data_IF_200542332448
#
_entry.id   IF_200542332448
#
_cell.length_a   1.000
_cell.length_b   1.000
_cell.length_c   1.000
_cell.angle_alpha   90.00
_cell.angle_beta   90.00
_cell.angle_gamma   90.00
#
_symmetry.space_group_name_H-M   'P 1'
#
loop_
_entity.id
_entity.type
_entity.pdbx_description
1 polymer ?
#
# COMPACT_ATOMS: atom_id res chain seq x y z
N UNK A 1 -22.34 -4.80 -12.91
CA UNK A 1 -22.65 -4.49 -11.05
C UNK A 1 -23.42 -5.65 -10.90
N UNK A 2 -22.65 -7.51 -11.70
CA UNK A 2 -22.98 -8.45 -10.12
C UNK A 2 -22.05 -9.22 -10.53
N UNK A 3 -20.76 -9.29 -10.55
CA UNK A 3 -20.08 -10.43 -11.01
C UNK A 3 -18.56 -10.47 -9.60
N UNK A 4 -19.04 -9.29 -8.59
CA UNK A 4 -18.22 -9.03 -7.28
C UNK A 4 -18.89 -9.56 -6.26
N UNK A 5 -19.99 -9.53 -6.04
CA UNK A 5 -20.58 -10.02 -4.68
C UNK A 5 -20.25 -11.75 -4.28
N UNK A 6 -20.43 -12.43 -5.08
CA UNK A 6 -20.17 -13.65 -5.47
C UNK A 6 -18.88 -14.33 -4.73
N UNK A 7 -17.96 -13.38 -5.22
CA UNK A 7 -16.49 -13.70 -4.37
C UNK A 7 -15.77 -13.91 -2.91
N UNK A 8 -16.93 -12.83 -2.51
CA UNK A 8 -16.82 -12.12 -1.12
C UNK A 8 -17.24 -13.42 -0.36
N UNK A 9 -18.27 -14.30 -0.66
CA UNK A 9 -18.90 -15.01 0.37
C UNK A 9 -17.94 -16.23 0.36
N UNK A 10 -16.99 -16.77 -0.30
CA UNK A 10 -16.34 -17.61 -0.30
C UNK A 10 -14.89 -17.76 0.62
N UNK A 11 -14.41 -16.68 0.68
CA UNK A 11 -13.15 -16.14 1.96
C UNK A 11 -13.78 -15.97 3.23
N UNK A 12 -14.44 -16.99 3.88
CA UNK A 12 -14.57 -17.06 5.27
C UNK A 12 -13.54 -17.43 5.62
N UNK A 13 -12.30 -16.25 5.98
CA UNK A 13 -10.99 -16.72 6.55
C UNK A 13 -11.51 -16.49 8.05
N UNK A 14 -11.35 -17.10 9.16
CA UNK A 14 -11.44 -16.50 10.30
C UNK A 14 -10.68 -15.71 10.74
N UNK A 15 -11.04 -14.25 10.63
CA UNK A 15 -10.30 -13.03 10.90
C UNK A 15 -10.80 -13.28 12.57
N UNK A 16 -9.63 -13.75 13.11
CA UNK A 16 -9.49 -13.63 14.74
C UNK A 16 -9.93 -12.59 15.20
N UNK A 17 -10.56 -13.14 16.20
CA UNK A 17 -11.58 -11.95 17.44
C UNK A 17 -10.91 -10.71 17.42
N UNK A 18 -9.67 -10.45 17.54
CA UNK A 18 -8.85 -8.86 18.00
C UNK A 18 -9.40 -8.24 16.32
N UNK A 19 -9.71 -8.88 15.06
CA UNK A 19 -9.91 -7.55 14.22
C UNK A 19 -11.67 -6.95 14.06
N UNK A 20 -12.18 -8.13 14.81
CA UNK A 20 -13.82 -8.07 14.47
C UNK A 20 -14.39 -7.06 15.34
N UNK A 21 -13.78 -6.60 16.46
CA UNK A 21 -13.60 -5.80 17.38
C UNK A 21 -13.62 -4.00 17.03
N UNK A 22 -13.44 -3.66 15.96
CA UNK A 22 -13.53 -2.14 15.68
C UNK A 22 -13.61 -2.37 14.26
N UNK A 23 -14.40 -3.42 13.57
CA UNK A 23 -14.53 -3.34 12.30
C UNK A 23 -16.40 -2.35 12.21
N UNK A 24 -16.88 -2.29 13.41
CA UNK A 24 -18.28 -1.45 13.88
C UNK A 24 -17.63 0.05 13.86
N UNK A 25 -17.27 0.62 14.37
CA UNK A 25 -16.92 1.84 14.29
C UNK A 25 -17.17 2.37 12.85
N UNK A 26 -18.19 3.28 12.45
CA UNK A 26 -18.05 3.50 10.64
C UNK A 26 -17.19 5.00 11.11
N UNK A 27 -16.83 5.39 10.12
CA UNK A 27 -15.26 5.97 10.04
C UNK A 27 -15.89 7.79 10.37
N UNK A 28 -15.19 8.02 11.78
CA UNK A 28 -15.57 9.04 11.73
C UNK A 28 -14.43 9.97 11.45
N UNK A 29 -14.15 10.51 10.24
CA UNK A 29 -12.96 11.50 9.84
C UNK A 29 -11.72 10.95 8.99
N UNK A 30 -11.75 9.58 9.15
CA UNK A 30 -10.32 9.12 8.58
C UNK A 30 -10.93 7.65 7.16
N UNK A 31 -9.93 8.26 5.99
CA UNK A 31 -10.18 7.41 4.94
C UNK A 31 -10.21 5.73 5.36
N UNK A 32 -10.48 4.55 4.36
CA UNK A 32 -10.41 3.47 4.60
C UNK A 32 -9.19 3.35 5.05
N UNK A 33 -8.54 3.73 3.42
CA UNK A 33 -7.28 3.36 3.08
C UNK A 33 -5.92 4.07 4.54
N UNK A 34 -6.42 5.52 5.17
CA UNK A 34 -5.56 5.94 6.19
C UNK A 34 -5.73 5.13 7.28
N UNK A 35 -6.77 4.16 7.81
CA UNK A 35 -7.00 2.53 8.61
C UNK A 35 -6.22 1.65 8.32
N UNK A 36 -5.79 1.51 7.05
CA UNK A 36 -4.77 0.40 6.36
C UNK A 36 -3.84 0.60 6.50
N UNK A 37 -3.16 2.08 6.22
CA UNK A 37 -1.59 2.18 6.54
C UNK A 37 -1.27 2.19 7.96
N UNK A 38 -1.89 2.75 9.17
CA UNK A 38 -1.95 2.75 10.08
C UNK A 38 -1.80 1.27 10.90
N UNK A 39 -1.69 0.36 10.07
CA UNK A 39 -1.32 -0.50 10.38
C UNK A 39 0.42 -1.24 9.94
N UNK A 40 0.47 -0.57 8.91
CA UNK A 40 2.32 -0.65 8.59
C UNK A 40 3.25 -0.27 9.45
N UNK A 41 4.70 -1.03 9.37
CA UNK A 41 5.62 -1.31 10.36
C UNK A 41 6.09 0.06 9.63
N UNK A 42 5.97 1.19 10.21
CA UNK A 42 6.63 2.28 9.69
C UNK A 42 8.07 2.53 10.21
N UNK A 43 8.02 1.60 11.00
CA UNK A 43 9.91 1.41 11.68
C UNK A 43 10.50 0.61 11.22
N UNK A 44 9.98 -0.12 10.68
CA UNK A 44 10.76 -1.33 9.42
C UNK A 44 10.83 -0.82 8.04
N UNK A 45 9.89 -0.04 7.77
CA UNK A 45 10.08 0.94 6.25
C UNK A 45 11.09 2.02 6.43
N UNK A 46 11.55 2.94 7.62
CA UNK A 46 12.30 3.37 7.80
C UNK A 46 13.85 2.64 7.83
N UNK A 47 13.88 1.56 8.13
CA UNK A 47 15.60 1.13 7.81
C UNK A 47 15.65 0.51 6.87
N UNK A 48 14.88 -0.20 6.02
CA UNK A 48 14.54 -0.20 4.70
C UNK A 48 15.02 0.74 3.57
N UNK A 49 14.46 2.03 3.91
CA UNK A 49 14.70 3.62 3.23
C UNK A 49 16.09 4.05 3.64
N UNK A 50 16.51 3.68 4.78
CA UNK A 50 18.06 3.98 5.20
C UNK A 50 19.21 3.35 4.62
N UNK A 51 18.97 1.59 5.15
CA UNK A 51 19.87 1.24 4.01
C UNK A 51 20.06 1.52 2.60
N UNK A 52 19.38 2.05 1.95
CA UNK A 52 19.80 2.24 0.44
C UNK A 52 19.64 4.04 0.33
N UNK A 53 20.16 4.41 1.34
CA UNK A 53 20.14 6.46 1.24
C UNK A 53 19.01 6.43 0.40
N UNK A 54 17.78 5.85 0.62
CA UNK A 54 16.71 5.82 -0.56
C UNK A 54 16.55 7.78 -0.26
N UNK A 55 15.96 8.40 0.94
CA UNK A 55 16.26 9.51 1.02
C UNK A 55 17.57 10.88 0.69
N UNK A 56 18.07 10.30 0.21
CA UNK A 56 19.60 11.22 -0.25
C UNK A 56 19.05 12.21 -0.90
N UNK A 57 19.21 13.68 -0.83
CA UNK A 57 18.39 14.69 -1.87
C UNK A 57 17.08 14.80 -2.78
N UNK A 58 16.36 13.76 -1.82
CA UNK A 58 15.03 13.75 -2.03
C UNK A 58 14.48 15.28 -1.47
N UNK A 59 13.67 15.71 -1.99
CA UNK A 59 12.83 16.60 -1.34
C UNK A 59 12.15 17.66 -2.31
N UNK A 60 11.01 17.90 -2.40
CA UNK A 60 10.23 17.50 -1.32
C UNK A 60 9.37 16.09 -1.22
N UNK A 61 9.18 15.25 -1.86
CA UNK A 61 8.60 14.10 -1.99
C UNK A 61 9.48 12.78 -1.58
N UNK A 62 9.15 12.30 -0.68
CA UNK A 62 10.04 11.11 0.36
C UNK A 62 9.89 9.79 -0.44
N UNK A 63 10.53 8.56 0.18
CA UNK A 63 10.11 7.27 -0.02
C UNK A 63 8.75 6.91 0.29
N UNK A 64 8.18 7.56 1.69
CA UNK A 64 7.31 7.06 2.44
C UNK A 64 5.85 7.59 1.40
N UNK A 65 6.03 8.96 1.28
CA UNK A 65 5.25 9.12 0.36
C UNK A 65 4.78 8.66 -1.19
N UNK A 66 6.16 8.19 -1.51
CA UNK A 66 6.05 7.36 -2.76
C UNK A 66 5.01 6.11 -2.63
N UNK A 67 6.04 5.11 -1.40
CA UNK A 67 5.18 4.15 -1.23
C UNK A 67 3.46 4.18 -1.05
N UNK A 68 3.33 5.27 -0.20
CA UNK A 68 1.83 5.83 0.48
C UNK A 68 1.12 5.66 -1.34
N UNK A 69 1.69 6.91 -1.90
CA UNK A 69 1.25 7.08 -3.81
C UNK A 69 0.54 5.68 -4.24
N UNK A 70 1.94 4.79 -4.35
CA UNK A 70 1.63 3.68 -5.34
C UNK A 70 0.76 2.78 -4.75
N UNK A 71 0.72 2.01 -3.63
CA UNK A 71 -0.42 1.86 -2.66
C UNK A 71 -1.75 2.10 -2.63
N UNK A 72 -1.95 3.87 -2.73
CA UNK A 72 -3.03 4.22 -2.55
C UNK A 72 -3.82 3.81 -4.39
N UNK A 73 -2.96 3.72 -5.33
CA UNK A 73 -3.17 3.50 -6.84
C UNK A 73 -3.21 2.21 -7.02
N UNK A 74 -2.78 1.28 -6.45
CA UNK A 74 -3.54 -0.43 -6.57
C UNK A 74 -4.63 -0.46 -5.75
N UNK A 75 -4.71 0.08 -4.64
CA UNK A 75 -6.27 0.29 -3.46
C UNK A 75 -7.10 0.51 -4.39
N UNK A 76 -6.97 1.39 -5.24
CA UNK A 76 -7.98 2.25 -6.27
C UNK A 76 -7.86 1.51 -7.53
N UNK A 77 -6.96 0.84 -8.05
CA UNK A 77 -7.21 0.24 -9.32
C UNK A 77 -6.96 1.55 -10.25
N UNK A 78 -6.19 2.58 -10.24
CA UNK A 78 -5.72 2.95 -11.22
C UNK A 78 -4.13 2.51 -11.91
N UNK A 79 -4.61 2.84 -13.38
CA UNK A 79 -3.91 2.07 -13.86
C UNK A 79 -2.91 3.06 -14.65
N UNK A 80 -2.68 4.18 -14.70
CA UNK A 80 -1.46 5.15 -15.30
C UNK A 80 -1.01 6.57 -14.19
N UNK A 81 0.10 6.63 -14.24
CA UNK A 81 0.48 7.81 -13.80
C UNK A 81 -0.20 9.25 -13.72
N UNK A 82 -1.20 9.07 -14.80
CA UNK A 82 -1.75 10.40 -15.12
C UNK A 82 -3.48 9.97 -14.30
N UNK A 83 -3.84 9.19 -13.96
CA UNK A 83 -4.78 8.42 -13.11
C UNK A 83 -4.83 8.43 -11.93
N UNK A 84 -3.83 8.32 -11.18
CA UNK A 84 -3.29 8.45 -9.72
C UNK A 84 -2.66 9.34 -9.92
N UNK A 85 -2.23 10.72 -10.33
CA UNK A 85 -2.23 12.68 -10.44
C UNK A 85 -3.96 12.69 -9.81
N UNK A 86 -4.63 12.54 -10.89
CA UNK A 86 -6.30 12.80 -11.27
C UNK A 86 -7.43 12.56 -10.33
N UNK A 87 -6.71 11.55 -9.80
CA UNK A 87 -7.33 10.79 -8.52
C UNK A 87 -6.86 11.69 -7.12
N UNK A 88 -5.83 11.43 -6.97
CA UNK A 88 -4.76 12.38 -5.84
C UNK A 88 -5.99 13.98 -5.79
N UNK A 89 -5.43 14.56 -6.72
CA UNK A 89 -5.74 15.92 -7.26
C UNK A 89 -7.23 15.96 -7.06
N UNK A 90 -8.47 14.97 -6.90
CA UNK A 90 -9.79 14.86 -6.83
C UNK A 90 -9.82 14.93 -5.03
N UNK A 91 -9.25 14.01 -4.66
CA UNK A 91 -9.03 13.93 -2.90
C UNK A 91 -8.18 14.74 -2.57
N UNK A 92 -6.92 15.78 -2.47
CA UNK A 92 -6.66 16.68 -2.06
C UNK A 92 -6.84 17.49 -0.40
N UNK A 93 -8.49 17.56 0.17
CA UNK A 93 -8.90 17.65 1.15
C UNK A 93 -8.36 16.60 2.32
N UNK A 94 -7.88 15.31 1.45
CA UNK A 94 -8.25 14.12 2.76
C UNK A 94 -6.75 13.77 1.98
N UNK A 95 -5.20 14.08 1.52
CA UNK A 95 -4.17 13.55 0.97
C UNK A 95 -3.69 13.60 3.10
N UNK A 96 -3.64 15.04 3.90
CA UNK A 96 -2.99 15.26 4.64
C UNK A 96 -3.58 13.90 6.01
N UNK A 97 -4.58 13.60 5.74
CA UNK A 97 -5.37 11.87 6.93
C UNK A 97 -4.76 10.74 6.71
N UNK A 98 -4.08 10.56 4.65
CA UNK A 98 -3.49 9.42 4.54
C UNK A 98 -2.07 9.51 4.37
N UNK A 99 -1.75 10.47 5.24
CA UNK A 99 0.00 10.77 5.37
C UNK A 99 0.80 11.18 4.17
N UNK A 100 0.21 11.90 2.95
CA UNK A 100 0.72 12.48 1.78
C UNK A 100 0.77 14.08 2.06
N UNK A 101 1.95 14.60 1.94
CA UNK A 101 1.74 15.89 2.44
C UNK A 101 1.93 16.88 1.41
N UNK A 102 2.89 16.51 0.64
CA UNK A 102 3.12 17.16 -0.46
C UNK A 102 2.30 17.00 -1.73
N UNK A 103 2.13 17.94 -3.16
CA UNK A 103 1.54 18.24 -3.96
C UNK A 103 2.18 17.15 -4.94
N UNK A 104 1.14 16.21 -5.52
CA UNK A 104 2.02 15.13 -6.38
C UNK A 104 1.67 15.65 -7.71
N UNK A 105 2.69 15.26 -8.78
CA UNK A 105 2.15 15.96 -10.26
C UNK A 105 3.01 14.40 -10.93
N UNK A 106 2.29 14.11 -12.28
CA UNK A 106 2.62 13.02 -13.08
C UNK A 106 4.53 12.86 -12.90
N UNK A 107 5.06 14.15 -13.35
CA UNK A 107 6.68 14.41 -13.49
C UNK A 107 7.05 13.82 -12.12
N UNK A 108 6.89 14.11 -11.37
CA UNK A 108 7.73 14.10 -9.91
C UNK A 108 7.49 12.25 -9.85
N UNK A 109 5.76 11.66 -9.99
CA UNK A 109 5.91 10.23 -9.97
C UNK A 109 7.19 9.51 -10.67
N UNK A 110 7.02 10.15 -12.23
CA UNK A 110 7.46 9.54 -12.89
C UNK A 110 9.42 9.33 -12.44
N UNK A 111 9.76 10.54 -12.61
CA UNK A 111 10.81 10.85 -11.90
C UNK A 111 11.52 9.75 -10.41
N UNK A 112 10.70 9.84 -9.60
CA UNK A 112 10.73 8.59 -8.73
C UNK A 112 10.61 7.50 -8.46
N UNK A 113 10.06 7.20 -9.63
CA UNK A 113 9.72 5.53 -10.45
C UNK A 113 10.72 5.44 -10.93
N UNK A 114 11.68 6.01 -11.77
CA UNK A 114 12.73 5.56 -12.16
C UNK A 114 13.97 5.85 -11.73
N UNK A 115 14.07 6.77 -10.90
CA UNK A 115 15.45 7.06 -9.82
C UNK A 115 15.41 6.30 -8.07
N UNK A 116 14.54 6.03 -7.78
CA UNK A 116 14.24 5.77 -6.62
C UNK A 116 14.57 3.94 -6.20
N UNK A 117 16.22 3.30 -5.62
CA UNK A 117 16.39 1.87 -5.36
C UNK A 117 14.79 0.82 -5.67
N UNK A 118 14.41 0.21 -6.12
CA UNK A 118 13.58 -0.89 -6.02
C UNK A 118 13.49 -1.96 -5.30
N UNK A 119 14.55 -1.69 -4.64
CA UNK A 119 15.18 -2.71 -3.71
C UNK A 119 14.00 -2.46 -1.71
N UNK A 120 13.79 -0.88 -1.61
CA UNK A 120 13.48 -0.62 -0.86
C UNK A 120 11.88 -1.53 -0.70
N UNK A 121 11.46 -1.09 -1.50
CA UNK A 121 9.76 -1.84 -1.57
C UNK A 121 10.23 -3.42 -1.80
N UNK A 122 11.17 -4.22 -2.37
CA UNK A 122 11.19 -5.42 -1.96
C UNK A 122 11.46 -6.04 -0.73
N UNK A 123 12.49 -5.23 0.19
CA UNK A 123 13.09 -5.43 1.64
C UNK A 123 11.62 -5.51 2.54
N UNK A 124 11.13 -4.22 2.08
CA UNK A 124 9.67 -3.69 2.92
C UNK A 124 8.63 -4.91 2.76
N UNK A 125 8.12 -5.25 0.93
CA UNK A 125 7.73 -6.65 1.55
C UNK A 125 7.57 -7.79 1.92
N UNK A 126 9.21 -8.11 1.96
CA UNK A 126 9.54 -9.12 2.97
C UNK A 126 9.76 -8.95 3.96
N UNK A 127 9.47 -7.83 4.80
CA UNK A 127 8.94 -7.71 5.72
C UNK A 127 7.71 -7.94 6.62
N UNK A 128 6.32 -7.69 5.91
CA UNK A 128 5.13 -7.75 5.40
C UNK A 128 5.02 -9.06 4.90
N UNK A 129 5.53 -10.00 4.29
CA UNK A 129 5.40 -11.16 4.03
C UNK A 129 5.82 -12.30 5.65
N UNK A 130 7.15 -11.52 6.07
CA UNK A 130 7.36 -12.38 7.70
C UNK A 130 6.16 -12.11 8.53
N UNK A 131 5.82 -10.72 8.76
CA UNK A 131 4.83 -10.14 9.80
C UNK A 131 3.35 -11.03 9.57
N UNK A 132 2.69 -11.35 8.48
CA UNK A 132 2.01 -12.63 7.95
C UNK A 132 2.01 -13.78 7.93
N UNK A 133 2.64 -14.17 7.74
CA UNK A 133 3.77 -15.68 8.13
C UNK A 133 3.18 -16.07 9.59
N UNK A 134 3.97 -15.00 10.51
CA UNK A 134 3.76 -15.09 12.14
C UNK A 134 2.17 -14.85 12.48
N UNK A 135 1.68 -14.43 12.03
CA UNK A 135 0.35 -14.05 12.27
C UNK A 135 -0.91 -15.06 11.77
N UNK A 136 -0.80 -15.87 10.57
CA UNK A 136 -1.45 -16.75 10.15
C UNK A 136 -0.83 -18.07 10.28
N UNK A 137 0.61 -18.40 10.87
CA UNK A 137 0.64 -19.28 11.27
C UNK A 137 0.33 -20.94 11.32
N UNK A 138 -0.91 -20.57 12.30
CA UNK A 138 -2.06 -21.85 12.87
C UNK A 138 -3.02 -21.86 11.95
N UNK A 139 -3.33 -20.74 10.41
CA UNK A 139 -3.91 -20.82 8.90
C UNK A 139 -3.84 -21.93 8.40
N UNK A 140 -4.72 -22.06 7.37
CA UNK A 140 -4.51 -23.20 6.15
C UNK A 140 -4.23 -22.02 4.74
N UNK A 141 -4.81 -20.80 5.48
CA UNK A 141 -4.15 -19.70 4.11
C UNK A 141 -2.61 -19.36 4.38
N UNK A 142 -2.06 -19.99 5.36
CA UNK A 142 -0.48 -19.84 5.20
C UNK A 142 0.33 -20.85 3.80
N UNK A 143 -0.46 -21.91 3.39
CA UNK A 143 -0.20 -22.85 2.72
C UNK A 143 -0.38 -22.33 1.12
N UNK A 144 -1.31 -21.12 1.07
CA UNK A 144 -1.51 -20.02 -0.04
C UNK A 144 -0.42 -19.15 -0.26
N UNK A 145 -0.15 -18.34 0.75
CA UNK A 145 0.70 -17.26 1.27
C UNK A 145 2.39 -17.91 0.69
N UNK A 146 2.52 -19.18 1.05
CA UNK A 146 4.14 -19.59 0.18
C UNK A 146 4.05 -19.84 -1.42
N UNK A 147 3.09 -19.80 -2.27
CA UNK A 147 2.86 -19.55 -3.36
C UNK A 147 2.59 -18.47 -4.07
N UNK A 148 1.50 -17.62 -3.23
CA UNK A 148 1.41 -16.60 -3.53
C UNK A 148 2.29 -15.40 -3.25
N UNK A 149 3.23 -15.53 -2.37
CA UNK A 149 4.66 -14.22 -2.09
C UNK A 149 5.54 -14.29 -3.47
N UNK A 150 5.63 -15.26 -3.99
CA UNK A 150 6.13 -15.62 -5.47
C UNK A 150 5.57 -14.86 -6.39
N UNK A 151 4.06 -15.00 -6.40
CA UNK A 151 3.09 -14.44 -7.40
C UNK A 151 3.02 -12.68 -7.19
N UNK A 152 3.03 -11.80 -6.63
CA UNK A 152 3.04 -10.38 -6.10
C UNK A 152 2.94 -9.66 -7.08
N UNK A 153 2.06 -9.66 -7.62
CA UNK A 153 1.27 -8.91 -8.82
C UNK A 153 2.73 -7.75 -9.58
N UNK A 154 2.34 -8.35 -11.19
CA UNK A 154 3.19 -7.43 -12.27
C UNK A 154 1.80 -6.22 -12.75
N UNK A 155 1.29 -6.07 -11.93
CA UNK A 155 0.53 -4.65 -12.70
C UNK A 155 2.05 -3.64 -13.06
N UNK A 156 1.89 -3.70 -14.13
CA UNK A 156 2.51 -2.71 -14.87
C UNK A 156 1.44 -0.78 -14.60
N UNK A 157 2.17 -0.15 -14.38
CA UNK A 157 1.36 0.90 -14.25
C UNK A 157 2.41 2.04 -15.37
N UNK A 158 1.09 2.10 -16.12
CA UNK A 158 1.57 2.90 -17.54
C UNK A 158 1.82 4.17 -17.34
N UNK A 159 3.10 4.68 -17.88
CA UNK A 159 3.81 5.83 -17.29
C UNK A 159 2.74 6.98 -18.46
N UNK A 160 1.75 6.68 -19.30
CA UNK A 160 1.16 7.66 -20.56
C UNK A 160 0.67 8.53 -19.97
#
# INVERSE_FOLDING_TARGET
MYAIDLKWEKLNLPLKSNFKKRATKMNTGKTVFSQLIDYLPIHEFHKCVDRYNGNYKVQPFNCWEKFLTMAFAQHTYCESLRDIETCLRAMQNKLYHMGIKNKISRSTLSETNENRHWRINQDFAQVLITIARELYKNDEFISEIKSTAYALDDTTIDLC
#
